data_IF_948935228964
#
_entry.id   IF_948935228964
#
_cell.length_a   1.000
_cell.length_b   1.000
_cell.length_c   1.000
_cell.angle_alpha   90.00
_cell.angle_beta   90.00
_cell.angle_gamma   90.00
#
_symmetry.space_group_name_H-M   'P 1'
#
loop_
_entity.id
_entity.type
_entity.pdbx_description
1 polymer ?
#
# COMPACT_ATOMS: atom_id res chain seq x y z
N UNK A 1 -3.51 -17.68 -3.72
CA UNK A 1 -3.36 -16.24 -2.85
C UNK A 1 -2.31 -16.40 -2.30
N UNK A 2 -1.24 -15.04 -2.35
CA UNK A 2 -0.14 -14.74 -1.73
C UNK A 2 -0.41 -13.56 -0.48
N UNK A 3 0.39 -13.53 0.64
CA UNK A 3 0.38 -12.58 1.49
C UNK A 3 1.78 -12.20 1.33
N UNK A 4 1.53 -10.63 1.72
CA UNK A 4 2.80 -9.83 2.09
C UNK A 4 2.57 -9.05 2.95
N UNK A 5 4.17 -8.83 3.58
CA UNK A 5 4.11 -7.35 4.92
C UNK A 5 4.75 -6.40 4.27
N UNK A 6 4.51 -5.40 4.15
CA UNK A 6 5.09 -3.99 3.31
C UNK A 6 5.08 -3.10 4.31
N UNK A 7 6.86 -2.90 4.89
CA UNK A 7 6.93 -1.93 6.15
C UNK A 7 6.61 -0.51 5.82
N UNK A 8 6.53 0.17 7.08
CA UNK A 8 6.47 1.88 6.90
C UNK A 8 8.19 2.46 6.21
N UNK A 9 8.39 3.53 6.09
CA UNK A 9 8.90 3.94 5.50
C UNK A 9 9.42 5.48 5.42
N UNK A 10 10.90 5.81 6.27
CA UNK A 10 11.19 6.80 6.12
C UNK A 10 11.68 7.91 5.06
N UNK A 11 11.10 8.64 4.54
CA UNK A 11 12.19 9.17 3.05
C UNK A 11 12.94 10.34 3.39
N UNK A 12 13.81 10.81 2.92
CA UNK A 12 14.39 12.23 3.36
C UNK A 12 15.55 12.28 3.89
N UNK A 13 15.59 11.89 5.30
CA UNK A 13 16.60 11.87 6.17
C UNK A 13 17.65 12.96 6.22
N UNK A 14 16.80 13.96 6.45
CA UNK A 14 17.60 15.61 6.54
C UNK A 14 18.10 16.00 4.99
N UNK A 15 19.48 15.93 4.80
CA UNK A 15 20.02 16.37 3.39
C UNK A 15 19.55 15.61 2.84
N UNK A 16 19.11 14.64 2.96
CA UNK A 16 18.99 13.17 1.72
C UNK A 16 17.70 13.22 1.11
N UNK A 17 17.26 14.79 1.02
CA UNK A 17 15.87 15.00 -0.19
C UNK A 17 15.51 14.44 -1.35
N UNK A 18 14.83 13.54 -1.20
CA UNK A 18 14.55 13.21 -2.70
C UNK A 18 15.35 11.78 -2.94
N UNK A 19 16.28 11.54 -2.38
CA UNK A 19 17.31 10.65 -2.31
C UNK A 19 17.40 9.21 -1.54
N UNK A 20 17.02 9.92 0.07
CA UNK A 20 16.87 8.72 1.19
C UNK A 20 15.91 8.07 1.28
N UNK A 21 16.41 6.93 1.67
CA UNK A 21 14.69 6.35 2.27
C UNK A 21 14.95 5.07 3.15
N UNK A 22 15.14 4.94 4.26
CA UNK A 22 14.96 3.90 4.89
C UNK A 22 13.67 3.11 5.45
N UNK A 23 13.65 2.02 4.94
CA UNK A 23 12.79 0.58 5.37
C UNK A 23 12.53 0.12 6.62
N UNK A 24 11.31 0.71 7.89
CA UNK A 24 11.43 0.88 9.16
C UNK A 24 11.09 -0.72 9.61
N UNK A 25 10.94 -1.40 10.32
CA UNK A 25 10.76 -2.64 11.00
C UNK A 25 9.10 -2.82 11.52
N UNK A 26 8.65 -1.62 11.98
CA UNK A 26 7.11 -1.54 11.98
C UNK A 26 6.77 -0.18 12.17
N UNK A 27 5.90 0.31 11.93
CA UNK A 27 4.82 -0.44 11.49
C UNK A 27 4.59 -1.00 10.05
N UNK A 28 3.45 -1.64 9.58
CA UNK A 28 3.79 -2.46 7.79
C UNK A 28 2.25 -2.31 7.87
N UNK A 29 2.20 -2.62 6.67
CA UNK A 29 0.60 -3.52 5.83
C UNK A 29 0.68 -4.48 5.46
N UNK A 30 -0.48 -5.00 5.84
CA UNK A 30 -0.26 -6.80 5.45
C UNK A 30 -1.45 -6.79 4.21
N UNK A 31 -1.27 -7.06 2.95
CA UNK A 31 -1.63 -7.07 1.77
C UNK A 31 -1.98 -8.58 1.07
N UNK A 32 -2.87 -9.09 1.10
CA UNK A 32 -3.30 -10.74 0.58
C UNK A 32 -3.79 -10.30 -1.13
N UNK A 33 -3.26 -10.91 -1.99
CA UNK A 33 -3.29 -10.86 -3.81
C UNK A 33 -3.93 -12.20 -3.71
N UNK A 34 -4.42 -12.63 -4.78
CA UNK A 34 -5.01 -13.35 -5.08
C UNK A 34 -5.68 -13.01 -6.62
N UNK A 35 -5.34 -13.69 -7.72
CA UNK A 35 -5.50 -13.83 -8.80
C UNK A 35 -6.95 -13.57 -9.33
N UNK A 36 -7.21 -12.89 -10.12
CA UNK A 36 -9.22 -12.59 -10.74
C UNK A 36 -8.87 -12.44 -11.98
N UNK A 37 -10.20 -12.41 -12.64
CA UNK A 37 -10.79 -11.89 -13.54
C UNK A 37 -10.83 -10.39 -13.73
N UNK A 38 -11.13 -9.45 -12.92
CA UNK A 38 -11.09 -8.24 -12.33
C UNK A 38 -10.50 -7.62 -11.28
N UNK A 39 -10.07 -6.33 -11.46
CA UNK A 39 -9.33 -5.86 -9.78
C UNK A 39 -10.89 -5.57 -8.81
N UNK A 40 -10.15 -6.00 -7.57
CA UNK A 40 -11.48 -5.49 -6.54
C UNK A 40 -10.26 -5.21 -5.03
N UNK A 41 -10.64 -4.03 -4.70
CA UNK A 41 -9.39 -3.77 -3.37
C UNK A 41 -10.79 -3.84 -1.94
N UNK A 42 -10.34 -4.17 -0.77
CA UNK A 42 -10.60 -3.90 -0.14
C UNK A 42 -10.10 -3.56 1.22
N UNK A 43 -10.34 -2.51 2.11
CA UNK A 43 -9.77 -2.17 2.94
C UNK A 43 -9.47 -2.02 4.57
N UNK A 44 -9.13 -2.64 5.41
CA UNK A 44 -9.42 -2.32 6.50
C UNK A 44 -7.84 -2.10 7.45
N UNK A 45 -8.71 -1.55 8.50
CA UNK A 45 -7.55 -1.22 9.31
C UNK A 45 -7.54 0.10 9.54
N UNK A 46 -6.37 0.85 9.82
CA UNK A 46 -5.90 2.55 10.56
C UNK A 46 -5.93 3.26 9.33
N UNK A 47 -6.94 4.15 9.41
CA UNK A 47 -7.99 5.14 8.52
C UNK A 47 -8.08 4.84 7.42
N UNK A 48 -8.47 3.51 7.15
CA UNK A 48 -9.35 2.30 6.15
C UNK A 48 -10.48 3.42 5.21
N UNK A 49 -11.09 4.36 6.10
CA UNK A 49 -12.81 5.06 6.01
C UNK A 49 -11.94 6.24 4.97
N UNK A 50 -11.10 6.69 5.38
CA UNK A 50 -10.31 7.60 4.03
C UNK A 50 -9.51 7.15 3.05
N UNK A 51 -9.65 5.99 2.77
CA UNK A 51 -8.52 4.78 1.85
C UNK A 51 -10.32 4.94 0.60
N UNK A 52 -9.75 4.73 -0.39
CA UNK A 52 -10.71 4.48 -1.58
C UNK A 52 -10.46 2.85 -1.92
N UNK A 53 -12.05 1.85 -1.96
CA UNK A 53 -11.88 1.07 -2.66
C UNK A 53 -11.90 0.75 -4.23
N UNK A 54 -12.44 2.25 -4.74
CA UNK A 54 -12.05 1.57 -6.31
C UNK A 54 -10.95 2.10 -6.87
N UNK A 55 -10.33 0.61 -7.88
CA UNK A 55 -9.46 0.40 -8.03
C UNK A 55 -8.57 1.58 -9.28
N UNK A 56 -9.81 2.48 -9.81
CA UNK A 56 -8.85 3.45 -10.73
C UNK A 56 -8.70 5.07 -9.48
N UNK A 57 -9.11 4.35 -8.73
CA UNK A 57 -8.48 5.89 -7.29
C UNK A 57 -7.59 5.62 -6.41
N UNK A 58 -7.20 4.01 -6.29
CA UNK A 58 -6.26 3.47 -5.61
C UNK A 58 -5.06 3.11 -5.93
N UNK A 59 -3.96 3.61 -5.32
CA UNK A 59 -2.50 3.42 -5.94
C UNK A 59 -2.35 1.66 -5.98
N UNK A 60 -2.60 0.74 -5.26
CA UNK A 60 -2.80 -0.75 -5.50
C UNK A 60 -3.79 -0.92 -6.82
N UNK A 61 -4.77 -0.39 -7.11
CA UNK A 61 -5.59 -0.56 -8.47
C UNK A 61 -4.63 -0.20 -9.75
N UNK A 62 -3.76 1.02 -9.56
CA UNK A 62 -3.07 1.68 -10.59
C UNK A 62 -1.86 0.47 -10.80
N UNK A 63 -1.42 0.04 -9.45
CA UNK A 63 0.31 -0.91 -9.78
C UNK A 63 -0.59 -2.33 -10.68
N UNK A 64 -1.86 -3.09 -10.36
CA UNK A 64 -2.15 -3.85 -10.46
C UNK A 64 -2.38 -3.60 -12.41
N UNK A 65 -3.11 -2.69 -12.50
CA UNK A 65 -3.17 -2.36 -13.94
C UNK A 65 -1.97 -1.83 -15.00
N UNK A 66 -0.74 -1.72 -14.23
CA UNK A 66 0.28 -1.14 -15.05
C UNK A 66 1.18 -2.76 -15.40
N UNK A 67 1.14 -3.81 -14.49
CA UNK A 67 1.36 -4.84 -14.58
C UNK A 67 0.48 -5.90 -15.79
N UNK A 68 -0.33 -5.70 -15.93
CA UNK A 68 -1.39 -6.45 -16.51
C UNK A 68 -2.10 -7.75 -15.43
N UNK A 69 -2.30 -7.21 -14.19
CA UNK A 69 -2.35 -8.23 -13.24
C UNK A 69 -3.49 -8.26 -12.70
N UNK A 70 -4.59 -8.48 -12.96
CA UNK A 70 -5.79 -8.39 -12.19
C UNK A 70 -5.80 -9.32 -11.11
N UNK A 71 -6.34 -8.56 -9.88
CA UNK A 71 -6.63 -9.48 -8.76
C UNK A 71 -7.43 -9.02 -7.87
N UNK A 72 -7.59 -9.87 -6.36
CA UNK A 72 -8.45 -9.12 -5.42
C UNK A 72 -7.82 -9.13 -4.78
N UNK A 73 -7.60 -7.97 -3.97
CA UNK A 73 -6.14 -7.56 -3.18
C UNK A 73 -6.76 -6.72 -1.61
N UNK A 74 -6.58 -7.60 -0.60
CA UNK A 74 -7.28 -6.99 0.63
C UNK A 74 -6.06 -6.79 1.26
N UNK A 75 -6.30 -5.52 1.77
CA UNK A 75 -4.96 -4.20 2.40
C UNK A 75 -5.33 -4.38 3.88
N UNK A 76 -4.86 -4.46 4.91
CA UNK A 76 -4.97 -4.35 6.18
C UNK A 76 -3.85 -3.40 6.74
N UNK A 77 -4.55 -1.95 6.75
CA UNK A 77 -3.48 -0.98 7.01
C UNK A 77 -3.41 -1.14 8.93
N UNK A 78 -1.70 -0.93 8.56
CA UNK A 78 -0.53 -0.70 9.68
C UNK A 78 -0.14 0.58 9.52
N UNK A 79 0.39 1.44 8.39
CA UNK A 79 0.47 2.54 8.02
C UNK A 79 -0.84 3.63 7.88
N UNK A 80 -0.77 4.65 9.21
CA UNK A 80 -1.32 6.13 8.89
C UNK A 80 -1.68 6.55 7.36
N UNK A 81 -2.74 6.60 6.55
CA UNK A 81 -2.25 7.91 5.71
C UNK A 81 -2.02 9.45 5.97
N UNK A 82 -0.93 9.80 5.21
CA UNK A 82 -0.33 10.88 5.32
C UNK A 82 0.27 11.71 7.12
N UNK A 83 0.83 10.37 7.22
CA UNK A 83 1.69 10.23 8.53
C UNK A 83 3.31 10.70 8.22
N UNK A 84 3.78 10.73 7.51
CA UNK A 84 5.53 11.16 6.72
C UNK A 84 5.78 9.43 7.06
N UNK A 85 5.04 8.69 7.03
CA UNK A 85 5.80 7.26 7.21
C UNK A 85 5.70 6.29 6.15
N UNK A 86 5.81 7.03 4.90
CA UNK A 86 5.27 6.03 3.74
C UNK A 86 3.35 4.92 3.17
N UNK A 87 2.68 5.87 3.84
CA UNK A 87 1.37 4.57 3.53
C UNK A 87 0.99 4.46 2.41
N UNK A 88 0.76 4.78 1.38
CA UNK A 88 0.50 4.69 0.62
C UNK A 88 1.77 3.56 -0.75
N UNK A 89 3.14 3.67 -0.27
CA UNK A 89 3.79 2.93 -0.64
C UNK A 89 4.31 1.51 0.20
N UNK A 90 3.51 1.36 1.01
CA UNK A 90 3.44 0.47 1.82
C UNK A 90 2.29 -0.62 1.46
N UNK A 91 1.47 -0.03 0.19
CA UNK A 91 0.72 -1.32 -0.04
C UNK A 91 0.48 -1.13 -1.74
#
# INVERSE_FOLDING_TARGET
MVTVRAPATSANLGSGFDTFGLALDRPADIVHVERAERTTIDVTGTGARYIPEDPERNTVGAVAKALDAPAHISIDKGVRPASGLGSSAAS
#
